data_IF_761636209291
#
_entry.id   IF_761636209291
#
_cell.length_a   1.000
_cell.length_b   1.000
_cell.length_c   1.000
_cell.angle_alpha   90.00
_cell.angle_beta   90.00
_cell.angle_gamma   90.00
#
_symmetry.space_group_name_H-M   'P 1'
#
loop_
_entity.id
_entity.type
_entity.pdbx_description
1 polymer ?
#
# COMPACT_ATOMS: atom_id res chain seq x y z
N UNK A 1 -6.49 26.06 18.92
CA UNK A 1 -6.85 27.09 17.63
C UNK A 1 -6.82 26.16 16.47
N UNK A 2 -8.08 26.03 16.24
CA UNK A 2 -8.23 25.30 14.81
C UNK A 2 -7.92 26.47 13.70
N UNK A 3 -6.77 25.96 12.90
CA UNK A 3 -5.95 26.54 12.29
C UNK A 3 -6.63 26.23 10.65
N UNK A 4 -7.70 26.94 10.41
CA UNK A 4 -8.80 26.91 9.10
C UNK A 4 -7.49 26.38 7.80
N UNK A 5 -7.51 25.44 7.62
CA UNK A 5 -6.72 24.81 6.46
C UNK A 5 -7.30 24.48 5.02
N UNK A 6 -8.24 25.61 4.78
CA UNK A 6 -9.38 26.09 3.69
C UNK A 6 -8.65 27.06 2.84
N UNK A 7 -7.73 26.43 1.69
CA UNK A 7 -7.18 27.05 0.64
C UNK A 7 -5.76 27.52 0.97
N UNK A 8 -4.89 26.65 1.61
CA UNK A 8 -3.31 26.93 1.65
C UNK A 8 -3.23 25.70 0.73
N UNK A 9 -2.44 25.45 0.06
CA UNK A 9 -1.10 24.44 -0.64
C UNK A 9 -0.61 23.57 0.47
N UNK A 10 -1.00 22.34 1.05
CA UNK A 10 -0.07 21.58 2.13
C UNK A 10 1.25 21.69 1.99
N UNK A 11 1.55 22.39 2.48
CA UNK A 11 3.77 22.84 2.86
C UNK A 11 4.30 21.86 3.24
N UNK A 12 3.32 20.56 3.48
CA UNK A 12 4.25 19.55 4.12
C UNK A 12 3.43 18.34 3.61
N UNK A 13 4.47 17.56 2.47
CA UNK A 13 3.91 16.36 2.04
C UNK A 13 4.66 15.30 2.62
N UNK A 14 3.76 14.58 2.91
CA UNK A 14 4.95 13.00 3.58
C UNK A 14 5.33 12.51 2.33
N UNK A 15 6.23 12.48 2.59
CA UNK A 15 7.23 11.59 1.88
C UNK A 15 8.30 10.40 2.21
N UNK A 16 7.60 9.09 1.22
CA UNK A 16 7.92 7.42 1.56
C UNK A 16 9.23 7.57 0.74
N UNK A 17 10.67 7.06 1.18
CA UNK A 17 11.60 6.93 0.45
C UNK A 17 11.33 4.96 0.07
N UNK A 18 11.85 4.76 -1.12
CA UNK A 18 11.69 3.15 -1.19
C UNK A 18 13.44 2.94 -0.90
N UNK A 19 13.99 1.73 -0.09
CA UNK A 19 15.48 1.34 -0.06
C UNK A 19 15.51 0.87 -1.41
N UNK A 20 17.22 1.43 -1.66
CA UNK A 20 17.55 1.41 -2.57
C UNK A 20 18.17 -0.36 -3.07
N UNK A 21 18.32 -0.97 -2.08
CA UNK A 21 18.15 -2.73 -1.88
C UNK A 21 16.93 -3.13 -3.13
N UNK A 22 15.82 -2.43 -2.95
CA UNK A 22 14.44 -2.92 -3.93
C UNK A 22 15.23 -3.03 -5.28
N UNK A 23 14.97 -4.17 -6.11
CA UNK A 23 14.79 -4.75 -7.57
C UNK A 23 14.17 -3.50 -7.87
N UNK A 24 15.03 -2.88 -9.36
CA UNK A 24 14.44 -1.86 -9.85
C UNK A 24 13.18 -2.13 -10.91
N UNK A 25 12.65 -3.39 -10.80
CA UNK A 25 11.70 -3.55 -11.45
C UNK A 25 10.43 -3.59 -10.68
N UNK A 26 10.71 -3.29 -9.23
CA UNK A 26 9.43 -3.40 -8.43
C UNK A 26 8.85 -1.98 -7.55
N UNK A 27 10.64 -1.06 -7.75
CA UNK A 27 10.18 0.56 -7.62
C UNK A 27 9.02 1.21 -8.14
N UNK A 28 8.65 0.98 -9.41
CA UNK A 28 7.82 1.68 -10.25
C UNK A 28 6.25 1.53 -9.12
N UNK A 29 5.75 0.05 -8.85
CA UNK A 29 4.54 -0.46 -8.21
C UNK A 29 4.32 -0.28 -6.80
N UNK A 30 5.54 -0.23 -5.81
CA UNK A 30 5.85 0.13 -4.70
C UNK A 30 5.61 1.98 -4.49
N UNK A 31 6.54 2.56 -5.96
CA UNK A 31 5.55 3.89 -5.42
C UNK A 31 4.18 4.28 -5.91
N UNK A 32 3.79 3.19 -7.07
CA UNK A 32 1.82 3.66 -7.28
C UNK A 32 1.46 3.43 -5.84
N UNK A 33 1.70 2.37 -5.33
CA UNK A 33 0.61 1.84 -4.09
C UNK A 33 0.94 3.23 -3.16
N UNK A 34 2.02 3.62 -2.71
CA UNK A 34 2.14 4.80 -2.23
C UNK A 34 0.89 5.92 -2.98
N UNK A 35 1.12 6.19 -3.98
CA UNK A 35 0.45 7.63 -4.33
C UNK A 35 -1.03 7.12 -4.93
N UNK A 36 -1.36 5.91 -4.39
CA UNK A 36 -2.96 5.39 -4.66
C UNK A 36 -3.36 6.70 -3.76
N UNK A 37 -2.91 6.83 -2.43
CA UNK A 37 -3.90 7.29 -1.46
C UNK A 37 -3.64 8.55 -2.05
N UNK A 38 -3.94 9.28 -2.74
CA UNK A 38 -3.63 10.70 -3.09
C UNK A 38 -5.15 10.77 -3.43
N UNK A 39 -5.45 9.67 -3.98
CA UNK A 39 -7.49 10.37 -4.87
C UNK A 39 -8.27 9.57 -3.06
N UNK A 40 -7.64 9.43 -2.09
CA UNK A 40 -8.54 9.46 -0.99
C UNK A 40 -8.01 10.98 -0.70
N UNK A 41 -7.07 11.37 -0.20
CA UNK A 41 -6.31 12.72 0.27
C UNK A 41 -7.52 13.66 -0.77
N UNK A 42 -7.55 13.55 -1.64
CA UNK A 42 -8.01 14.70 -2.35
C UNK A 42 -9.48 14.29 -2.17
N UNK A 43 -10.17 13.35 -2.24
CA UNK A 43 -11.49 13.65 -1.82
C UNK A 43 -12.00 14.23 -0.50
N UNK A 44 -10.87 13.84 0.15
CA UNK A 44 -10.66 15.16 1.51
C UNK A 44 -10.14 16.37 1.59
N UNK A 45 -10.41 16.77 0.25
CA UNK A 45 -10.07 18.15 0.05
C UNK A 45 -7.92 18.62 -0.09
N UNK A 46 -7.47 17.36 0.04
CA UNK A 46 -6.01 17.80 0.18
C UNK A 46 -5.13 17.15 -0.88
N UNK A 47 -4.58 18.74 -1.84
CA UNK A 47 -3.86 17.88 -3.01
C UNK A 47 -2.88 17.68 -2.94
N UNK A 48 -2.02 16.45 -3.60
CA UNK A 48 -0.70 16.00 -3.54
C UNK A 48 -0.35 15.83 -2.02
N UNK A 49 -1.08 14.94 -1.19
CA UNK A 49 -0.80 14.80 0.64
C UNK A 49 1.04 13.80 0.42
N UNK A 50 0.54 12.84 -0.59
CA UNK A 50 1.63 12.11 -0.49
C UNK A 50 2.62 11.68 -1.58
N UNK A 51 3.98 11.22 -1.39
CA UNK A 51 4.98 11.47 -2.60
C UNK A 51 5.63 10.26 -1.85
N UNK A 52 6.54 9.05 -3.18
CA UNK A 52 6.92 7.98 -2.94
C UNK A 52 8.03 8.72 -3.89
N UNK A 53 9.56 8.44 -3.08
CA UNK A 53 11.03 9.20 -3.96
C UNK A 53 11.71 7.75 -3.99
N UNK A 54 12.69 7.76 -4.54
CA UNK A 54 13.70 6.72 -4.60
C UNK A 54 15.05 7.53 -3.57
N UNK A 55 15.65 6.42 -2.50
CA UNK A 55 16.88 7.10 -1.94
C UNK A 55 17.12 7.80 -2.59
N UNK A 56 17.58 9.15 -1.90
CA UNK A 56 18.85 9.93 -2.69
C UNK A 56 20.32 9.34 -2.70
N UNK A 57 21.15 9.40 -3.42
CA UNK A 57 22.73 9.25 -3.00
C UNK A 57 23.20 10.48 -1.76
N UNK A 58 22.75 10.61 -0.79
CA UNK A 58 22.85 11.64 -0.01
C UNK A 58 23.61 10.86 1.27
N UNK A 59 25.16 11.14 1.63
CA UNK A 59 25.69 10.76 2.59
C UNK A 59 25.30 10.85 3.93
N UNK A 60 24.60 11.90 4.42
CA UNK A 60 24.05 12.40 5.47
C UNK A 60 22.82 11.64 5.38
N UNK A 61 22.22 11.49 4.98
CA UNK A 61 20.94 10.49 4.89
C UNK A 61 21.53 8.83 5.20
N UNK A 62 20.06 8.79 6.68
CA UNK A 62 20.42 6.77 6.79
C UNK A 62 18.84 6.61 6.63
N UNK A 63 18.62 5.08 6.32
CA UNK A 63 17.31 4.59 6.49
C UNK A 63 16.60 4.63 7.62
N UNK A 64 17.88 4.35 8.70
CA UNK A 64 17.29 4.59 10.08
C UNK A 64 17.18 5.23 10.57
N UNK A 65 17.08 6.80 10.39
CA UNK A 65 17.03 7.72 11.08
C UNK A 65 15.05 8.20 10.74
N UNK A 66 14.87 8.56 12.03
CA UNK A 66 13.51 8.96 12.07
C UNK A 66 12.75 9.39 11.51
N UNK A 67 13.54 10.65 11.06
CA UNK A 67 12.94 12.00 10.53
C UNK A 67 12.33 11.24 8.64
N UNK A 68 12.96 10.23 7.94
CA UNK A 68 12.29 9.76 6.85
C UNK A 68 11.31 8.69 6.71
N UNK A 69 10.14 8.33 6.26
CA UNK A 69 9.37 7.18 6.18
C UNK A 69 9.99 6.68 5.25
N UNK A 70 10.05 4.98 5.33
CA UNK A 70 10.70 4.15 4.92
C UNK A 70 10.13 3.32 4.13
N UNK A 71 10.27 2.84 2.69
CA UNK A 71 9.72 1.20 2.72
C UNK A 71 11.29 0.32 2.65
N UNK A 72 11.51 -0.15 3.57
CA UNK A 72 12.38 -1.14 3.97
C UNK A 72 12.13 -2.43 3.04
N UNK A 73 13.17 -2.92 2.18
CA UNK A 73 13.25 -3.83 1.29
C UNK A 73 14.41 -4.95 2.12
N UNK A 74 13.37 -5.86 2.95
CA UNK A 74 14.31 -6.95 3.74
C UNK A 74 14.62 -8.75 2.66
N UNK A 75 15.85 -8.74 2.75
CA UNK A 75 16.05 -9.94 2.00
C UNK A 75 15.83 -11.33 3.15
N UNK A 76 14.41 -11.28 3.07
CA UNK A 76 13.92 -12.82 3.73
C UNK A 76 13.25 -13.65 3.32
N UNK A 77 13.11 -15.03 4.14
CA UNK A 77 12.27 -16.29 4.00
C UNK A 77 10.85 -15.86 4.34
N UNK A 78 10.88 -14.68 5.05
CA UNK A 78 9.23 -14.09 5.65
C UNK A 78 8.15 -13.85 4.52
N UNK A 79 7.10 -14.95 4.60
CA UNK A 79 6.11 -14.39 3.74
C UNK A 79 4.74 -13.34 4.18
N UNK A 80 6.02 -11.86 4.42
CA UNK A 80 4.63 -11.02 4.95
C UNK A 80 5.00 -9.44 4.29
N UNK A 81 4.72 -8.94 4.77
CA UNK A 81 5.20 -7.58 4.72
C UNK A 81 4.21 -6.48 5.80
N UNK A 82 4.85 -5.55 6.38
CA UNK A 82 4.36 -4.86 7.59
C UNK A 82 4.52 -3.42 7.64
N UNK A 83 3.33 -2.43 7.56
CA UNK A 83 3.29 -1.26 7.79
C UNK A 83 3.08 -0.82 9.36
N UNK A 84 4.63 -0.62 10.01
CA UNK A 84 4.55 -0.11 11.85
C UNK A 84 4.53 1.39 11.62
N UNK A 85 4.11 2.15 12.43
CA UNK A 85 4.15 3.61 12.67
C UNK A 85 4.79 3.62 13.94
N UNK A 86 5.47 5.00 14.10
CA UNK A 86 5.74 5.59 15.70
C UNK A 86 4.92 7.19 15.66
N UNK A 87 4.25 7.04 17.05
CA UNK A 87 2.96 7.94 17.01
C UNK A 87 3.36 8.63 18.35
N UNK A 88 3.61 10.26 18.31
CA UNK A 88 3.56 10.78 19.68
C UNK A 88 2.53 10.44 20.33
N UNK A 89 2.48 10.19 21.82
CA UNK A 89 1.13 9.75 22.26
C UNK A 89 0.77 11.40 22.85
N UNK A 90 0.76 12.50 22.83
CA UNK A 90 0.77 13.76 22.98
C UNK A 90 -0.19 14.33 22.02
N UNK A 91 0.16 14.10 20.91
CA UNK A 91 -0.62 14.66 19.94
C UNK A 91 -1.34 13.68 18.83
N UNK A 92 -0.80 12.53 18.86
CA UNK A 92 -1.34 11.52 17.74
C UNK A 92 -0.09 11.52 16.50
N UNK A 93 0.12 12.45 16.56
CA UNK A 93 1.00 12.85 15.11
C UNK A 93 1.92 11.45 14.81
N UNK A 94 1.71 11.26 13.32
CA UNK A 94 2.51 10.31 13.18
C UNK A 94 3.95 10.74 12.76
N UNK A 95 4.93 10.17 13.72
CA UNK A 95 6.68 10.64 13.86
C UNK A 95 7.43 10.17 12.33
N UNK A 96 6.88 8.49 12.36
CA UNK A 96 7.80 7.47 11.45
C UNK A 96 6.76 6.66 11.13
N UNK A 97 7.19 6.46 9.76
CA UNK A 97 7.02 5.22 9.29
C UNK A 97 7.64 4.20 9.08
N UNK A 98 7.89 3.17 9.31
CA UNK A 98 8.65 2.37 8.29
C UNK A 98 8.28 1.11 7.97
N UNK A 99 8.10 0.87 6.57
CA UNK A 99 7.33 -0.62 5.95
C UNK A 99 8.38 -1.47 5.77
N UNK A 100 8.32 -2.62 6.50
CA UNK A 100 9.20 -3.96 6.32
C UNK A 100 8.15 -4.38 5.10
N UNK A 101 9.18 -4.70 4.08
CA UNK A 101 9.00 -5.23 2.71
C UNK A 101 9.75 -6.51 2.88
N UNK A 102 9.04 -7.80 2.87
CA UNK A 102 10.23 -8.85 3.39
C UNK A 102 9.81 -9.43 1.53
N UNK A 103 11.01 -9.98 0.90
CA UNK A 103 11.48 -10.63 -0.49
C UNK A 103 10.35 -11.40 -0.46
N UNK A 104 10.10 -12.37 0.26
CA UNK A 104 8.81 -13.38 0.05
C UNK A 104 7.52 -13.30 0.17
N UNK A 105 7.00 -11.95 0.36
CA UNK A 105 5.71 -11.45 0.16
C UNK A 105 5.53 -11.84 -1.08
N UNK A 106 6.45 -12.01 -2.17
CA UNK A 106 5.83 -12.16 -3.75
C UNK A 106 5.23 -13.81 -3.56
N UNK A 107 5.96 -14.72 -2.85
CA UNK A 107 5.79 -15.59 -2.99
C UNK A 107 4.27 -16.04 -2.04
N UNK A 108 3.39 -15.73 -1.41
CA UNK A 108 2.40 -15.30 -0.27
C UNK A 108 1.32 -14.84 -1.29
N UNK A 109 2.00 -13.51 -2.25
CA UNK A 109 0.80 -13.30 -2.98
C UNK A 109 0.92 -14.03 -4.25
N UNK A 110 1.73 -15.18 -5.29
CA UNK A 110 1.54 -15.61 -5.96
C UNK A 110 0.32 -16.41 -5.47
N UNK A 111 0.50 -17.32 -4.11
CA UNK A 111 -0.13 -18.18 -3.49
C UNK A 111 -1.83 -17.90 -3.47
N UNK A 112 -1.95 -16.67 -2.74
CA UNK A 112 -3.48 -16.09 -2.67
C UNK A 112 -3.75 -16.27 -3.82
N UNK A 113 -3.50 -15.39 -4.81
CA UNK A 113 -3.95 -15.23 -6.41
C UNK A 113 -4.01 -16.35 -7.09
N UNK A 114 -3.16 -17.55 -7.04
CA UNK A 114 -3.58 -18.78 -7.56
C UNK A 114 -4.81 -19.60 -6.90
N UNK A 115 -4.95 -19.20 -5.67
CA UNK A 115 -6.36 -20.20 -4.95
C UNK A 115 -7.28 -19.37 -5.42
N UNK A 116 -7.32 -18.39 -5.43
CA UNK A 116 -8.63 -17.43 -5.46
C UNK A 116 -8.90 -17.05 -6.97
N UNK A 117 -8.13 -16.77 -7.83
CA UNK A 117 -8.06 -16.24 -9.28
C UNK A 117 -7.99 -17.93 -10.12
N UNK A 118 -6.92 -18.70 -10.04
CA UNK A 118 -6.97 -19.76 -10.80
C UNK A 118 -8.01 -20.19 -11.81
N UNK A 119 -9.23 -20.01 -11.00
CA UNK A 119 -10.40 -20.78 -11.82
C UNK A 119 -10.90 -19.90 -12.95
N UNK A 120 -10.64 -18.31 -12.82
CA UNK A 120 -10.74 -17.11 -14.04
C UNK A 120 -10.11 -16.70 -14.65
N UNK A 121 -8.54 -16.45 -13.73
CA UNK A 121 -7.27 -15.72 -15.01
C UNK A 121 -6.70 -17.39 -15.17
N UNK A 122 -6.35 -17.22 -16.53
CA UNK A 122 -5.41 -18.08 -16.53
C UNK A 122 -3.69 -17.57 -16.31
N UNK A 123 -3.34 -16.64 -16.09
CA UNK A 123 -2.36 -16.37 -15.70
C UNK A 123 -2.00 -16.46 -14.02
N UNK A 124 -3.03 -16.96 -13.26
CA UNK A 124 -2.78 -17.55 -12.06
C UNK A 124 -2.72 -18.89 -12.40
N UNK A 125 -2.72 -19.26 -13.28
CA UNK A 125 -2.22 -20.70 -13.60
C UNK A 125 -0.80 -21.36 -13.67
N UNK A 126 0.26 -19.83 -13.81
CA UNK A 126 1.50 -20.63 -13.64
C UNK A 126 2.40 -20.45 -12.73
N UNK A 127 3.62 -21.04 -12.92
CA UNK A 127 4.78 -20.83 -11.20
C UNK A 127 5.65 -20.05 -11.65
N UNK A 128 5.17 -19.11 -12.47
CA UNK A 128 5.85 -18.05 -12.58
C UNK A 128 4.95 -16.52 -13.20
N UNK A 129 4.37 -15.65 -12.54
CA UNK A 129 3.75 -14.78 -13.06
C UNK A 129 4.73 -14.33 -13.57
N UNK A 130 4.01 -13.30 -14.56
CA UNK A 130 4.60 -12.29 -15.59
C UNK A 130 5.11 -10.66 -14.22
N UNK A 131 5.92 -10.31 -14.80
CA UNK A 131 6.22 -8.83 -14.18
C UNK A 131 5.12 -8.16 -14.19
N UNK A 132 4.25 -7.85 -14.50
CA UNK A 132 2.96 -7.01 -14.73
C UNK A 132 2.07 -7.55 -13.84
N UNK A 133 1.74 -8.63 -13.98
CA UNK A 133 0.78 -9.28 -13.17
C UNK A 133 1.23 -8.94 -11.53
N UNK A 134 2.45 -9.17 -11.37
CA UNK A 134 3.12 -9.50 -10.26
C UNK A 134 3.46 -8.06 -9.64
N UNK A 135 3.61 -7.20 -10.35
CA UNK A 135 4.00 -5.52 -10.25
C UNK A 135 2.60 -4.90 -9.72
N UNK A 136 1.43 -5.57 -10.41
CA UNK A 136 0.23 -5.29 -9.64
C UNK A 136 -0.11 -5.69 -8.51
N UNK A 137 0.10 -6.78 -7.93
CA UNK A 137 -0.14 -7.70 -6.47
C UNK A 137 0.54 -6.79 -5.74
N UNK A 138 2.09 -6.06 -5.73
CA UNK A 138 3.06 -5.13 -5.16
C UNK A 138 2.66 -4.14 -4.41
N UNK A 139 1.62 -3.78 -6.10
CA UNK A 139 1.26 -2.27 -5.72
C UNK A 139 -0.07 -2.10 -4.52
N UNK A 140 -0.94 -3.08 -5.08
CA UNK A 140 -2.01 -3.64 -4.17
C UNK A 140 -1.61 -3.75 -2.85
N UNK A 141 -0.27 -4.55 -2.20
CA UNK A 141 0.09 -4.52 -0.84
C UNK A 141 0.33 -3.46 -0.13
N UNK A 142 1.18 -2.80 -1.39
CA UNK A 142 2.07 -1.27 -1.04
C UNK A 142 0.91 -0.54 -0.46
N UNK A 143 0.24 -0.16 -1.07
CA UNK A 143 -1.33 0.49 -0.89
C UNK A 143 -1.81 0.41 0.57
N UNK A 144 -2.56 -0.79 0.86
CA UNK A 144 -2.33 -1.69 1.98
C UNK A 144 -1.47 -1.00 3.36
N UNK A 145 -0.30 -2.06 2.83
CA UNK A 145 0.86 -1.38 4.49
C UNK A 145 0.74 0.31 4.20
N UNK A 146 1.15 1.31 3.54
CA UNK A 146 0.82 2.41 3.43
C UNK A 146 -0.70 3.09 3.94
N UNK A 147 -1.64 2.23 3.87
CA UNK A 147 -3.10 2.33 4.97
C UNK A 147 -2.65 2.17 6.35
N UNK A 148 -1.88 1.42 6.82
CA UNK A 148 -1.02 0.83 8.28
C UNK A 148 -0.83 2.27 8.47
N UNK A 149 0.59 2.73 7.51
CA UNK A 149 1.17 3.52 8.09
C UNK A 149 0.47 4.92 8.41
N UNK A 150 -0.27 5.06 7.59
CA UNK A 150 -0.86 6.35 7.74
C UNK A 150 -2.30 6.48 8.75
N UNK A 151 -1.84 5.17 9.94
CA UNK A 151 -3.09 5.34 11.32
C UNK A 151 -4.06 4.11 10.90
N UNK A 152 -4.28 3.73 10.02
CA UNK A 152 -5.89 2.70 9.16
C UNK A 152 -5.33 1.44 9.81
N UNK A 153 -6.36 1.24 10.35
CA UNK A 153 -6.49 -0.44 11.26
C UNK A 153 -7.33 -1.43 9.96
N UNK A 154 -7.27 -2.42 10.35
CA UNK A 154 -8.30 -3.39 9.27
C UNK A 154 -9.26 -3.03 9.36
N UNK A 155 -10.53 -3.46 8.13
CA UNK A 155 -11.85 -3.17 8.48
C UNK A 155 -12.38 -3.62 7.41
N UNK A 156 -12.42 -5.31 8.49
CA UNK A 156 -13.52 -6.22 8.02
C UNK A 156 -14.81 -6.23 7.76
N UNK A 157 -15.45 -4.95 8.14
CA UNK A 157 -16.89 -4.21 7.80
C UNK A 157 -17.32 -3.97 6.76
N UNK A 158 -15.85 -3.81 6.06
CA UNK A 158 -15.89 -3.09 4.66
C UNK A 158 -16.69 -3.80 3.58
N UNK A 159 -16.49 -5.24 3.36
CA UNK A 159 -17.32 -5.88 2.54
C UNK A 159 -18.43 -6.07 2.99
N UNK A 160 -18.98 -6.29 4.11
CA UNK A 160 -20.70 -5.34 4.53
C UNK A 160 -21.17 -4.54 3.84
N UNK A 161 -20.55 -3.80 2.77
CA UNK A 161 -21.19 -2.61 2.56
C UNK A 161 -21.35 -2.74 0.68
N UNK A 162 -20.95 -3.93 0.27
CA UNK A 162 -20.65 -4.71 -1.19
C UNK A 162 -21.71 -5.96 -1.14
N UNK A 163 -23.06 -5.38 -1.64
CA UNK A 163 -24.06 -6.79 -1.96
C UNK A 163 -23.68 -7.26 -2.44
N UNK A 164 -24.09 -8.66 -1.79
CA UNK A 164 -23.18 -10.21 -2.67
C UNK A 164 -23.58 -10.67 -4.18
N UNK A 165 -24.72 -10.22 -4.17
CA UNK A 165 -25.14 -10.56 -5.98
C UNK A 165 -24.33 -9.90 -6.66
N UNK A 166 -23.77 -8.61 -6.58
CA UNK A 166 -22.94 -7.39 -6.84
C UNK A 166 -21.41 -8.28 -6.87
N UNK A 167 -20.90 -9.30 -6.55
CA UNK A 167 -19.82 -10.03 -6.91
C UNK A 167 -19.70 -10.99 -7.89
N UNK A 168 -20.96 -10.93 -8.34
CA UNK A 168 -20.96 -11.76 -9.26
C UNK A 168 -21.24 -10.79 -11.02
N UNK A 169 -21.44 -9.77 -10.85
CA UNK A 169 -21.71 -8.98 -11.73
C UNK A 169 -20.12 -8.08 -12.25
N UNK A 170 -19.92 -8.50 -13.21
CA UNK A 170 -18.60 -7.89 -13.60
C UNK A 170 -18.38 -6.69 -13.93
N UNK A 171 -19.29 -6.46 -14.67
CA UNK A 171 -19.46 -4.71 -14.91
C UNK A 171 -19.46 -3.95 -13.69
N UNK A 172 -19.97 -4.02 -12.59
CA UNK A 172 -20.35 -3.46 -11.56
C UNK A 172 -19.09 -3.60 -10.49
N UNK A 173 -18.18 -4.81 -10.44
CA UNK A 173 -17.24 -4.80 -9.45
C UNK A 173 -15.67 -4.29 -9.86
N UNK A 174 -16.04 -4.17 -11.81
CA UNK A 174 -14.76 -3.24 -12.63
C UNK A 174 -15.16 -1.70 -12.23
N UNK A 175 -16.21 -1.41 -11.91
CA UNK A 175 -16.90 -0.14 -11.92
C UNK A 175 -16.62 0.39 -10.08
N UNK A 176 -16.53 -0.81 -9.18
CA UNK A 176 -17.19 -0.17 -7.56
C UNK A 176 -15.88 -1.03 -7.28
N UNK A 177 -15.40 -2.12 -7.24
CA UNK A 177 -14.03 -2.61 -6.55
C UNK A 177 -14.89 -4.01 -5.91
N UNK A 178 -14.49 -4.95 -5.75
CA UNK A 178 -15.62 -6.00 -4.39
C UNK A 178 -15.40 -5.45 -3.09
N UNK A 179 -14.69 -4.48 -2.63
CA UNK A 179 -15.50 -4.02 -1.45
C UNK A 179 -14.20 -2.19 -1.61
N UNK A 180 -15.39 -2.08 -0.04
CA UNK A 180 -15.05 -0.52 -0.52
C UNK A 180 -13.68 -0.29 0.53
N UNK A 181 -13.08 -0.43 0.81
CA UNK A 181 -11.50 -0.19 1.45
C UNK A 181 -10.66 -1.25 1.03
N UNK A 182 -9.36 -0.63 0.51
CA UNK A 182 -8.29 -1.26 0.98
C UNK A 182 -7.54 -2.00 1.93
N UNK A 183 -8.03 -1.77 3.22
CA UNK A 183 -7.92 -2.42 4.43
C UNK A 183 -9.28 -3.71 4.95
N UNK A 184 -9.80 -3.78 3.93
CA UNK A 184 -10.25 -5.00 3.78
C UNK A 184 -9.63 -6.02 3.51
N UNK A 185 -9.22 -7.44 4.48
CA UNK A 185 -8.78 -8.43 4.11
C UNK A 185 -10.08 -9.56 4.03
N UNK A 186 -11.38 -9.18 4.23
CA UNK A 186 -12.31 -10.60 4.29
C UNK A 186 -12.06 -11.26 3.06
N UNK A 187 -11.83 -10.81 1.92
CA UNK A 187 -11.52 -11.30 0.21
C UNK A 187 -10.40 -12.04 0.21
N UNK A 188 -9.16 -11.86 1.39
CA UNK A 188 -7.73 -12.69 1.19
C UNK A 188 -8.14 -13.27 1.74
N UNK A 189 -8.84 -13.80 2.77
CA UNK A 189 -8.62 -15.07 3.51
C UNK A 189 -10.03 -15.98 3.34
N UNK A 190 -10.51 -15.68 2.59
CA UNK A 190 -11.82 -16.81 1.48
C UNK A 190 -10.96 -17.53 0.17
#
# INVERSE_FOLDING_TARGET
MTSSLVGSEMCIRDSYYIDPATPKKWIPYLKAGVEDWNTAFEAAGFKNAIIAKEWPNDPNMSLDDARYSVIRYLPSETENAYGPRIVDPRSGEIMESHICWYHNVMNLLKKWYMVQCGPLDKRARTMTFDDKLMGSLIQFVSSHEVGHSIGLRHNMAASSATPVEKLRDKAWVEANGHTVSIMDLSLIHI
#
